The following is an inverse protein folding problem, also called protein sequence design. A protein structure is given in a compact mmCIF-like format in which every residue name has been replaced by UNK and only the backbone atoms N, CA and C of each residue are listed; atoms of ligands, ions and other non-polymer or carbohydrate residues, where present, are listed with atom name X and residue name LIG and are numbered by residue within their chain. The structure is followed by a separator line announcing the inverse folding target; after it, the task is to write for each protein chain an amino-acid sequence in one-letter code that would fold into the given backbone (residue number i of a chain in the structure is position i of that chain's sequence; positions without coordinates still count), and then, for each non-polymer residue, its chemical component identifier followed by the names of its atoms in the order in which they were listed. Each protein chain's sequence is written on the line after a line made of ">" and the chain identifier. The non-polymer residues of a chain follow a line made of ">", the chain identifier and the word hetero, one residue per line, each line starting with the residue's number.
data_IF_593739226782
#
_entry.id   IF_593739226782
#
_cell.length_a   1.000
_cell.length_b   1.000
_cell.length_c   1.000
_cell.angle_alpha   90.00
_cell.angle_beta   90.00
_cell.angle_gamma   90.00
#
_symmetry.space_group_name_H-M   'P 1'
#
loop_
_entity.id
_entity.type
_entity.pdbx_description
1 polymer ?
#
# COMPACT_ATOMS: atom_id res chain seq x y z
N UNK A 1 -25.34 -55.10 -26.13
CA UNK A 1 -24.06 -54.58 -25.47
C UNK A 1 -23.88 -55.97 -24.70
N UNK A 2 -22.73 -56.43 -24.92
CA UNK A 2 -22.23 -57.73 -24.03
C UNK A 2 -21.92 -58.00 -22.56
N UNK A 3 -22.52 -58.93 -21.54
CA UNK A 3 -22.09 -58.49 -21.11
C UNK A 3 -20.36 -58.05 -19.96
N UNK A 4 -19.63 -58.33 -20.90
CA UNK A 4 -17.97 -58.13 -20.98
C UNK A 4 -17.74 -56.30 -20.89
N UNK A 5 -18.81 -56.03 -21.88
CA UNK A 5 -18.64 -54.34 -21.82
C UNK A 5 -19.06 -53.79 -20.90
N UNK A 6 -20.50 -54.42 -20.12
CA UNK A 6 -21.46 -53.74 -19.02
C UNK A 6 -20.33 -53.87 -18.01
N UNK A 7 -19.44 -55.18 -17.91
CA UNK A 7 -18.84 -55.16 -16.59
C UNK A 7 -17.51 -54.25 -16.60
N UNK A 8 -16.60 -53.96 -18.07
CA UNK A 8 -15.74 -53.04 -18.22
C UNK A 8 -16.44 -51.40 -17.79
N UNK A 9 -17.36 -51.36 -18.12
CA UNK A 9 -18.39 -50.14 -17.99
C UNK A 9 -18.00 -49.84 -16.33
N UNK A 10 -18.62 -50.78 -15.79
CA UNK A 10 -19.06 -50.57 -14.33
C UNK A 10 -17.34 -50.37 -13.32
N UNK A 11 -16.65 -51.24 -13.98
CA UNK A 11 -15.57 -51.12 -13.46
C UNK A 11 -14.89 -49.74 -13.50
N UNK A 12 -14.66 -48.92 -14.62
CA UNK A 12 -14.60 -47.39 -15.42
C UNK A 12 -15.21 -46.66 -14.81
N UNK A 13 -16.51 -47.00 -14.29
CA UNK A 13 -17.25 -46.09 -13.17
C UNK A 13 -16.65 -45.93 -11.97
N UNK A 14 -16.68 -46.97 -11.68
CA UNK A 14 -15.51 -47.29 -10.42
C UNK A 14 -14.83 -46.20 -9.77
N UNK A 15 -13.96 -46.57 -10.87
CA UNK A 15 -12.24 -45.96 -11.18
C UNK A 15 -12.59 -44.28 -10.94
N UNK A 16 -13.44 -43.75 -12.04
CA UNK A 16 -13.64 -42.48 -12.09
C UNK A 16 -14.15 -42.00 -10.50
N UNK A 17 -15.39 -42.32 -10.09
CA UNK A 17 -15.79 -42.71 -8.95
C UNK A 17 -14.79 -42.04 -7.80
N UNK A 18 -13.68 -43.06 -7.67
CA UNK A 18 -12.80 -43.21 -6.90
C UNK A 18 -12.24 -41.37 -6.69
N UNK A 19 -11.68 -41.69 -8.00
CA UNK A 19 -10.95 -40.57 -8.31
C UNK A 19 -11.30 -39.32 -8.22
N UNK A 20 -13.27 -38.58 -8.52
CA UNK A 20 -14.00 -38.05 -8.26
C UNK A 20 -13.98 -37.42 -6.89
N UNK A 21 -13.96 -38.77 -6.06
CA UNK A 21 -14.19 -38.44 -4.57
C UNK A 21 -12.73 -38.07 -4.06
N UNK A 22 -11.11 -38.98 -4.37
CA UNK A 22 -10.35 -38.14 -4.25
C UNK A 22 -9.75 -37.07 -4.30
N UNK A 23 -10.34 -36.29 -5.49
CA UNK A 23 -10.13 -34.93 -5.96
C UNK A 23 -10.83 -34.01 -4.92
N UNK A 24 -12.32 -34.01 -4.38
CA UNK A 24 -13.66 -33.52 -3.90
C UNK A 24 -14.17 -32.81 -4.83
N UNK A 25 -14.53 -33.31 -6.48
CA UNK A 25 -14.67 -33.24 -7.82
C UNK A 25 -16.20 -32.57 -7.04
N UNK A 26 -17.17 -33.58 -6.64
CA UNK A 26 -18.34 -33.13 -6.48
C UNK A 26 -19.10 -31.79 -5.66
N UNK A 27 -17.60 -31.59 -5.07
CA UNK A 27 -17.84 -30.20 -4.03
C UNK A 27 -17.71 -28.85 -5.23
N UNK A 28 -16.91 -29.14 -6.06
CA UNK A 28 -15.48 -27.93 -6.72
C UNK A 28 -16.98 -27.04 -7.57
N UNK A 29 -18.45 -26.90 -8.00
CA UNK A 29 -18.96 -25.84 -7.81
C UNK A 29 -19.33 -24.92 -6.91
N UNK A 30 -20.22 -25.74 -5.52
CA UNK A 30 -20.01 -25.10 -4.20
C UNK A 30 -18.91 -24.22 -4.13
N UNK A 31 -17.85 -24.66 -3.94
CA UNK A 31 -16.67 -23.80 -3.51
C UNK A 31 -15.76 -23.23 -4.52
N UNK A 32 -16.80 -23.15 -5.76
CA UNK A 32 -16.16 -21.89 -6.97
C UNK A 32 -17.27 -21.36 -6.48
N UNK A 33 -18.70 -21.54 -6.70
CA UNK A 33 -19.54 -20.31 -6.32
C UNK A 33 -19.51 -19.79 -4.95
N UNK A 34 -19.01 -20.39 -3.96
CA UNK A 34 -18.42 -19.76 -2.64
C UNK A 34 -17.21 -18.40 -2.70
N UNK A 35 -16.19 -18.85 -3.08
CA UNK A 35 -15.16 -18.30 -3.74
C UNK A 35 -15.16 -17.02 -4.56
N UNK A 36 -16.04 -17.37 -5.85
CA UNK A 36 -16.60 -16.24 -7.06
C UNK A 36 -17.69 -14.98 -6.52
N UNK A 37 -18.34 -15.44 -5.17
CA UNK A 37 -19.42 -14.95 -4.26
C UNK A 37 -18.35 -13.75 -3.54
N UNK A 38 -17.87 -14.53 -2.36
CA UNK A 38 -16.43 -14.00 -1.74
C UNK A 38 -15.87 -12.84 -2.14
N UNK A 39 -15.22 -13.10 -3.69
CA UNK A 39 -14.59 -12.35 -4.30
C UNK A 39 -15.00 -11.49 -5.11
N UNK A 40 -16.16 -11.57 -5.38
CA UNK A 40 -17.31 -10.58 -5.84
C UNK A 40 -16.61 -10.92 -7.62
N UNK A 41 -16.79 -12.02 -8.04
CA UNK A 41 -15.98 -12.02 -9.39
C UNK A 41 -17.35 -12.12 -10.21
N UNK A 42 -17.13 -11.41 -11.13
CA UNK A 42 -18.35 -11.16 -12.26
C UNK A 42 -18.97 -12.35 -12.32
N UNK A 43 -20.21 -12.36 -13.36
CA UNK A 43 -20.78 -13.69 -13.63
C UNK A 43 -19.39 -14.71 -14.65
N UNK A 44 -19.99 -15.96 -14.59
CA UNK A 44 -19.10 -16.66 -15.14
C UNK A 44 -19.30 -17.13 -16.59
N UNK A 45 -19.98 -16.48 -17.12
CA UNK A 45 -20.17 -16.58 -18.81
C UNK A 45 -19.76 -14.93 -19.12
N UNK A 46 -19.07 -14.09 -18.28
CA UNK A 46 -18.29 -12.78 -18.96
C UNK A 46 -17.16 -13.19 -19.54
N UNK A 47 -17.37 -12.83 -20.25
CA UNK A 47 -15.84 -12.68 -21.34
C UNK A 47 -14.22 -12.34 -20.51
N UNK A 48 -12.99 -12.83 -20.41
CA UNK A 48 -12.15 -12.30 -19.62
C UNK A 48 -11.90 -10.91 -20.28
N UNK A 49 -11.82 -10.71 -21.52
CA UNK A 49 -11.19 -9.56 -22.49
C UNK A 49 -11.87 -8.22 -22.35
N UNK A 50 -13.33 -8.62 -21.94
CA UNK A 50 -13.62 -7.11 -21.45
C UNK A 50 -14.22 -7.07 -19.94
N UNK A 51 -13.13 -7.74 -18.72
CA UNK A 51 -12.94 -7.29 -17.86
C UNK A 51 -12.26 -6.37 -17.18
N UNK A 52 -12.41 -5.60 -16.15
CA UNK A 52 -11.53 -4.40 -16.07
C UNK A 52 -10.40 -4.94 -14.96
N UNK A 53 -9.36 -4.52 -14.70
CA UNK A 53 -7.98 -4.77 -14.08
C UNK A 53 -8.47 -5.67 -12.42
N UNK A 54 -9.28 -5.03 -11.66
CA UNK A 54 -9.85 -5.44 -10.32
C UNK A 54 -10.23 -6.43 -10.50
N UNK A 55 -11.07 -6.92 -11.72
CA UNK A 55 -12.03 -7.85 -11.50
C UNK A 55 -11.04 -9.37 -12.45
N UNK A 56 -10.48 -9.25 -13.50
CA UNK A 56 -9.14 -9.92 -13.71
C UNK A 56 -8.28 -10.69 -12.79
N UNK A 57 -7.82 -9.45 -11.46
CA UNK A 57 -7.10 -9.93 -10.47
C UNK A 57 -8.10 -10.87 -9.37
N UNK A 58 -9.24 -10.57 -9.36
CA UNK A 58 -9.72 -11.15 -8.04
C UNK A 58 -10.55 -12.46 -9.15
N UNK A 59 -10.61 -12.51 -10.44
CA UNK A 59 -10.61 -14.06 -11.07
C UNK A 59 -9.28 -14.64 -10.83
N UNK A 60 -8.33 -14.06 -11.31
CA UNK A 60 -7.49 -14.97 -11.15
C UNK A 60 -6.93 -15.50 -9.88
N UNK A 61 -7.21 -14.39 -8.29
CA UNK A 61 -7.19 -14.92 -7.43
C UNK A 61 -8.16 -16.44 -7.26
N UNK A 62 -9.09 -15.49 -7.31
CA UNK A 62 -10.16 -17.11 -7.15
C UNK A 62 -9.59 -18.10 -7.72
N UNK A 63 -9.60 -18.41 -8.94
CA UNK A 63 -8.68 -19.64 -9.45
C UNK A 63 -7.14 -20.28 -8.86
N UNK A 64 -6.79 -19.14 -8.31
CA UNK A 64 -5.18 -19.74 -7.83
C UNK A 64 -5.57 -20.58 -6.20
N UNK A 65 -6.46 -19.97 -5.53
CA UNK A 65 -7.02 -20.21 -4.51
C UNK A 65 -7.63 -21.80 -4.23
N UNK A 66 -8.51 -21.96 -5.50
CA UNK A 66 -9.07 -23.02 -5.75
C UNK A 66 -8.27 -24.06 -6.57
N UNK A 67 -7.49 -24.09 -6.93
CA UNK A 67 -6.26 -24.56 -7.35
C UNK A 67 -5.62 -25.46 -6.34
N UNK A 68 -5.48 -24.70 -5.25
CA UNK A 68 -4.86 -25.75 -3.58
C UNK A 68 -3.28 -26.33 -3.98
N UNK A 69 -2.63 -25.48 -4.20
CA UNK A 69 -1.50 -25.43 -3.94
C UNK A 69 -0.78 -25.82 -2.83
N UNK A 70 0.33 -26.98 -3.18
CA UNK A 70 1.43 -27.08 -1.84
C UNK A 70 1.61 -25.72 -1.05
N UNK A 71 2.40 -24.61 -2.16
CA UNK A 71 2.99 -23.47 -2.11
C UNK A 71 2.03 -22.28 -2.58
N UNK A 72 1.32 -21.26 -2.09
CA UNK A 72 0.77 -20.27 -2.02
C UNK A 72 1.65 -19.29 -2.56
N UNK A 73 1.97 -18.73 -3.53
CA UNK A 73 2.85 -17.03 -3.36
C UNK A 73 1.18 -15.84 -3.77
N UNK A 74 1.74 -14.83 -2.82
CA UNK A 74 0.54 -13.88 -3.08
C UNK A 74 1.29 -12.54 -3.38
N UNK A 75 1.16 -11.69 -4.05
CA UNK A 75 2.21 -10.66 -3.87
C UNK A 75 0.72 -9.14 -4.26
N UNK A 76 0.74 -8.58 -2.91
CA UNK A 76 -0.27 -7.66 -2.61
C UNK A 76 -1.99 -8.07 -3.21
N UNK A 77 -2.56 -9.39 -2.01
CA UNK A 77 -3.57 -9.91 -2.24
C UNK A 77 -5.16 -9.17 -2.00
N UNK A 78 -4.60 -7.94 -0.87
CA UNK A 78 -5.19 -7.19 -0.30
C UNK A 78 -6.25 -6.00 -1.40
N UNK A 79 -4.99 -5.86 -2.20
CA UNK A 79 -5.36 -4.53 -2.51
C UNK A 79 -6.64 -4.97 -3.89
N UNK A 80 -7.14 -3.77 -4.22
CA UNK A 80 -8.31 -3.95 -4.97
C UNK A 80 -9.92 -4.88 -4.47
N UNK A 81 -9.89 -5.34 -3.14
CA UNK A 81 -10.51 -6.15 -2.38
C UNK A 81 -11.15 -5.06 -1.82
N UNK A 82 -12.68 -5.24 -1.28
CA UNK A 82 -13.34 -4.60 -0.29
C UNK A 82 -13.28 -5.39 0.92
N UNK A 83 -13.77 -5.03 2.13
CA UNK A 83 -13.67 -5.37 3.86
C UNK A 83 -13.98 -6.84 3.50
N UNK A 84 -14.94 -7.05 3.21
CA UNK A 84 -15.72 -8.61 2.88
C UNK A 84 -15.05 -9.53 2.46
N UNK A 85 -14.22 -9.22 0.73
CA UNK A 85 -13.63 -9.66 -0.22
C UNK A 85 -12.17 -10.38 1.27
N UNK A 86 -11.58 -9.31 2.25
CA UNK A 86 -10.19 -9.37 2.45
C UNK A 86 -10.99 -10.52 3.59
N UNK A 87 -11.88 -9.78 4.77
CA UNK A 87 -11.81 -10.82 5.77
C UNK A 87 -12.24 -12.46 5.53
N UNK A 88 -13.11 -12.94 4.07
CA UNK A 88 -12.83 -13.71 3.40
C UNK A 88 -11.57 -14.82 3.12
N UNK A 89 -10.67 -14.08 2.62
CA UNK A 89 -9.27 -14.51 2.43
C UNK A 89 -8.70 -14.46 3.37
N UNK A 90 -8.60 -13.67 4.32
CA UNK A 90 -7.82 -13.94 5.85
C UNK A 90 -8.54 -15.18 6.55
N UNK A 91 -9.71 -15.53 6.06
CA UNK A 91 -10.35 -16.37 6.98
C UNK A 91 -9.93 -18.25 6.53
N UNK A 92 -9.90 -18.09 4.80
CA UNK A 92 -9.39 -18.84 4.31
C UNK A 92 -8.22 -19.41 3.88
N UNK A 93 -7.05 -18.47 4.22
CA UNK A 93 -5.65 -18.63 4.16
C UNK A 93 -5.66 -19.20 5.85
N UNK A 94 -5.86 -18.61 6.84
CA UNK A 94 -6.13 -19.64 7.86
C UNK A 94 -6.40 -20.97 8.15
N UNK A 95 -6.50 -21.28 7.00
CA UNK A 95 -7.64 -22.83 6.97
C UNK A 95 -6.38 -23.46 5.52
N UNK A 96 -6.23 -22.78 5.13
CA UNK A 96 -4.83 -23.41 4.11
C UNK A 96 -4.11 -24.23 4.37
N UNK A 97 -3.91 -25.50 3.80
CA UNK A 97 -3.41 -26.60 4.74
C UNK A 97 -1.59 -26.55 3.89
N UNK A 98 -1.75 -25.66 2.90
CA UNK A 98 -0.39 -25.56 2.51
C UNK A 98 0.86 -24.88 2.84
N UNK A 99 2.18 -23.97 2.55
CA UNK A 99 2.53 -22.55 2.74
C UNK A 99 2.65 -22.01 1.96
N UNK A 100 1.85 -20.49 2.68
CA UNK A 100 1.61 -19.17 2.37
C UNK A 100 2.76 -18.27 2.54
N UNK A 101 3.24 -17.51 1.59
CA UNK A 101 4.45 -16.85 1.73
C UNK A 101 3.38 -15.44 0.96
N UNK A 102 3.17 -14.30 1.74
CA UNK A 102 2.23 -12.90 1.08
C UNK A 102 3.36 -11.74 0.85
N UNK A 103 3.25 -11.31 -0.17
CA UNK A 103 3.84 -9.53 0.30
C UNK A 103 2.73 -8.68 0.10
N UNK A 104 2.80 -7.87 1.34
CA UNK A 104 1.51 -7.04 1.60
C UNK A 104 2.05 -6.07 2.37
N UNK A 105 1.56 -4.88 2.27
CA UNK A 105 1.52 -3.58 2.72
C UNK A 105 0.16 -3.36 4.01
N UNK A 106 -0.26 -4.38 4.18
CA UNK A 106 -1.75 -4.11 4.91
C UNK A 106 -1.09 -5.15 6.32
N UNK A 107 -1.07 -3.84 7.05
CA UNK A 107 -0.89 -4.50 8.60
C UNK A 107 -1.95 -5.29 9.03
N UNK A 108 -3.43 -5.03 9.11
CA UNK A 108 -4.17 -6.11 9.59
C UNK A 108 -4.07 -7.32 9.08
N UNK A 109 -4.07 -7.41 7.65
CA UNK A 109 -3.64 -8.76 7.49
C UNK A 109 -2.53 -9.62 8.04
N UNK A 110 -1.67 -8.63 7.55
CA UNK A 110 -0.61 -9.12 8.55
C UNK A 110 -0.78 -9.92 9.97
N UNK A 111 -1.63 -9.16 10.73
CA UNK A 111 -1.25 -9.03 12.06
C UNK A 111 -2.38 -10.57 11.78
N UNK A 112 -3.33 -10.87 11.40
CA UNK A 112 -4.45 -11.81 11.07
C UNK A 112 -4.29 -12.85 10.98
N UNK A 113 -3.14 -13.05 9.72
CA UNK A 113 -2.94 -14.24 8.88
C UNK A 113 -1.43 -14.43 9.40
N UNK A 114 -0.66 -13.85 9.60
CA UNK A 114 1.21 -13.73 9.41
C UNK A 114 1.24 -14.92 10.86
N UNK A 115 1.78 -15.97 10.99
CA UNK A 115 2.88 -16.67 12.12
C UNK A 115 4.41 -16.02 12.25
N UNK A 116 4.68 -15.42 10.58
CA UNK A 116 6.11 -15.28 10.54
C UNK A 116 6.39 -13.98 9.64
N UNK A 117 7.33 -13.39 10.22
CA UNK A 117 7.19 -11.73 9.14
C UNK A 117 8.80 -12.20 8.40
N UNK A 118 9.11 -11.85 7.44
CA UNK A 118 10.75 -11.51 6.84
C UNK A 118 10.43 -10.42 6.45
N UNK A 119 11.20 -9.56 7.58
CA UNK A 119 11.30 -8.52 6.87
C UNK A 119 13.15 -8.18 6.03
N UNK A 120 13.00 -7.25 5.12
CA UNK A 120 13.69 -6.98 4.20
C UNK A 120 14.36 -5.79 4.46
N UNK A 121 15.47 -5.36 5.21
CA UNK A 121 16.06 -4.26 5.75
C UNK A 121 17.68 -4.48 4.98
N UNK A 122 17.93 -2.88 3.95
CA UNK A 122 19.56 -2.65 3.33
C UNK A 122 20.21 -3.72 3.36
N UNK A 123 19.01 -4.71 2.68
CA UNK A 123 19.84 -6.03 1.72
C UNK A 123 19.81 -7.11 2.71
N UNK A 124 19.29 -7.24 3.56
CA UNK A 124 19.44 -8.59 4.66
C UNK A 124 17.92 -8.97 5.07
N UNK A 125 17.87 -10.27 4.70
CA UNK A 125 16.26 -10.96 5.23
C UNK A 125 16.13 -11.27 6.80
N UNK A 126 15.23 -10.27 7.62
CA UNK A 126 15.14 -10.67 8.51
C UNK A 126 14.19 -11.35 9.24
N UNK A 127 14.42 -12.42 9.80
CA UNK A 127 12.87 -13.53 10.24
C UNK A 127 12.30 -13.33 11.60
N UNK A 128 11.11 -12.95 11.64
CA UNK A 128 10.80 -12.50 13.04
C UNK A 128 9.69 -13.63 13.35
N UNK A 129 9.36 -14.18 14.34
CA UNK A 129 8.02 -15.34 14.82
C UNK A 129 6.97 -14.16 15.43
N UNK A 130 6.04 -14.71 14.91
CA UNK A 130 5.05 -13.77 15.14
C UNK A 130 3.85 -13.02 13.99
N UNK A 131 3.15 -12.24 14.55
CA UNK A 131 2.06 -11.09 13.70
C UNK A 131 3.13 -10.01 13.57
N UNK A 132 1.86 -9.24 13.01
CA UNK A 132 2.89 -7.50 12.63
C UNK A 132 2.68 -6.94 13.81
N UNK A 133 1.38 -7.16 14.76
CA UNK A 133 1.71 -6.21 16.17
C UNK A 133 3.15 -6.78 16.92
N UNK A 134 3.15 -7.93 17.23
CA UNK A 134 4.80 -8.31 17.66
C UNK A 134 6.21 -8.45 16.98
N UNK A 135 6.16 -8.42 15.46
CA UNK A 135 7.16 -7.64 14.90
C UNK A 135 7.60 -5.79 15.08
N UNK A 136 6.19 -5.27 15.41
CA UNK A 136 6.54 -3.97 15.33
C UNK A 136 7.27 -3.79 16.83
N UNK A 137 6.83 -5.14 18.02
CA UNK A 137 7.72 -4.64 19.27
C UNK A 137 8.85 -4.79 18.96
N UNK A 138 9.69 -6.11 18.90
CA UNK A 138 10.31 -6.52 18.90
C UNK A 138 11.45 -5.85 17.66
N UNK A 139 10.95 -5.17 16.40
CA UNK A 139 11.52 -3.95 15.89
C UNK A 139 11.84 -2.86 16.26
N UNK A 140 11.07 -2.05 17.35
CA UNK A 140 11.77 -0.85 18.48
C UNK A 140 12.64 -1.50 19.19
N UNK A 141 12.25 -2.64 20.26
CA UNK A 141 13.50 -3.18 20.27
C UNK A 141 14.57 -2.85 20.27
N UNK A 142 15.13 -3.75 18.78
CA UNK A 142 16.57 -3.80 18.41
C UNK A 142 16.76 -2.15 17.91
N UNK A 143 16.38 -1.31 17.26
CA UNK A 143 16.47 0.03 16.91
C UNK A 143 16.51 0.69 17.81
N UNK A 144 16.36 0.49 19.29
CA UNK A 144 16.98 1.26 20.31
C UNK A 144 18.07 1.06 21.28
N UNK A 145 18.03 -0.79 20.77
CA UNK A 145 19.20 -1.02 21.09
C UNK A 145 20.38 -0.99 20.32
N UNK A 146 20.05 -0.65 19.00
CA UNK A 146 20.98 -0.43 17.84
C UNK A 146 21.05 1.38 17.84
N UNK A 147 20.78 2.14 18.44
CA UNK A 147 20.74 3.20 18.57
C UNK A 147 22.02 3.66 20.20
N UNK A 148 21.70 2.71 20.63
CA UNK A 148 22.16 2.66 22.14
C UNK A 148 23.96 2.34 21.80
N UNK A 149 24.11 1.57 20.36
CA UNK A 149 25.44 0.99 20.75
C UNK A 149 26.14 1.99 19.62
N UNK A 150 25.12 2.68 18.63
CA UNK A 150 25.66 3.34 17.92
C UNK A 150 26.46 5.08 18.50
N UNK A 151 25.13 5.18 19.41
CA UNK A 151 25.93 6.75 20.52
C UNK A 151 27.13 5.84 21.48
N UNK A 152 27.17 4.82 21.70
CA UNK A 152 28.81 3.98 22.76
C UNK A 152 29.83 4.26 21.95
N UNK A 153 29.66 3.42 20.25
CA UNK A 153 30.58 3.33 18.78
C UNK A 153 31.05 5.04 19.05
N UNK A 154 29.90 5.97 18.88
CA UNK A 154 30.61 7.45 18.67
C UNK A 154 30.94 7.90 19.81
N UNK A 155 30.82 7.86 21.09
CA UNK A 155 31.44 8.21 21.91
C UNK A 155 32.52 7.55 22.24
N UNK A 156 33.03 6.31 21.99
CA UNK A 156 34.64 5.72 21.88
C UNK A 156 35.50 6.37 21.23
N UNK A 157 34.79 6.54 19.70
CA UNK A 157 35.84 7.28 18.54
C UNK A 157 35.97 8.54 18.79
N UNK A 158 35.06 9.30 19.42
CA UNK A 158 34.88 10.84 19.74
C UNK A 158 36.35 10.68 20.67
N UNK A 159 36.21 9.61 21.88
CA UNK A 159 37.78 9.72 22.92
C UNK A 159 38.68 9.36 22.27
N UNK A 160 38.71 8.45 21.38
CA UNK A 160 40.07 8.36 20.63
C UNK A 160 40.74 8.71 19.14
N UNK A 161 39.69 9.81 18.54
CA UNK A 161 39.47 10.89 18.25
C UNK A 161 40.70 12.36 18.71
N UNK A 162 40.30 12.59 19.83
CA UNK A 162 40.53 13.46 20.62
C UNK A 162 41.89 13.17 21.60
N UNK A 163 42.28 11.66 21.85
CA UNK A 163 43.59 11.09 21.94
C UNK A 163 44.55 10.83 20.78
N UNK A 164 44.22 10.92 20.01
CA UNK A 164 44.75 10.80 18.64
C UNK A 164 45.40 12.70 18.37
N UNK A 165 44.50 13.54 18.59
CA UNK A 165 45.23 14.60 18.50
C UNK A 165 45.89 15.61 19.73
N UNK A 166 45.38 15.20 20.96
CA UNK A 166 46.22 15.67 21.91
C UNK A 166 47.82 15.04 22.51
N UNK A 167 48.33 13.66 21.62
CA UNK A 167 49.82 13.44 22.37
C UNK A 167 50.45 13.21 20.65
N UNK A 168 51.00 13.89 19.97
CA UNK A 168 52.29 13.98 19.24
C UNK A 168 53.58 13.19 19.60
N UNK A 169 53.78 13.10 20.95
CA UNK A 169 55.47 12.62 21.02
C UNK A 169 55.28 11.73 21.95
N UNK A 170 53.55 10.29 22.09
CA UNK A 170 53.90 9.02 22.42
C UNK A 170 53.48 7.57 21.40
N UNK A 171 53.80 8.33 19.93
CA UNK A 171 53.88 7.16 18.81
C UNK A 171 54.89 6.06 18.71
N UNK A 172 55.19 5.80 19.86
CA UNK A 172 56.15 4.16 19.52
C UNK A 172 55.18 3.28 19.61
N UNK A 173 55.36 2.13 19.52
CA UNK A 173 54.73 0.80 19.61
C UNK A 173 53.55 0.07 19.83
N UNK A 174 53.12 0.85 21.37
CA UNK A 174 51.68 0.56 21.42
C UNK A 174 50.58 1.16 21.02
N UNK A 175 50.50 2.38 19.81
CA UNK A 175 50.10 3.37 19.21
C UNK A 175 49.32 2.84 17.99
N UNK A 176 50.29 2.08 17.36
CA UNK A 176 49.71 1.10 16.23
C UNK A 176 48.67 0.31 16.27
N UNK A 177 48.59 -0.37 17.43
CA UNK A 177 47.40 -1.27 17.38
C UNK A 177 45.89 -0.48 17.65
N UNK A 178 46.21 0.67 18.41
CA UNK A 178 45.30 1.68 19.11
C UNK A 178 44.45 2.32 17.65
N UNK A 179 45.16 2.77 16.71
CA UNK A 179 45.49 3.78 15.18
C UNK A 179 44.91 2.39 14.70
N UNK A 180 45.06 1.34 14.37
CA UNK A 180 44.47 0.43 13.66
C UNK A 180 42.85 -0.32 14.14
N UNK A 181 42.68 0.16 15.26
CA UNK A 181 41.03 -0.27 16.08
C UNK A 181 40.64 0.68 15.68
N UNK A 182 40.80 1.89 15.84
CA UNK A 182 40.51 3.39 15.07
C UNK A 182 39.81 3.35 13.95
N UNK A 183 41.02 2.53 12.80
CA UNK A 183 40.75 2.70 11.27
C UNK A 183 39.69 1.76 11.26
N UNK A 184 39.56 0.62 11.91
CA UNK A 184 38.94 -0.56 11.67
C UNK A 184 37.26 -0.17 11.86
N UNK A 185 37.30 0.51 12.91
CA UNK A 185 35.95 1.21 13.62
C UNK A 185 35.35 2.50 12.98
N UNK A 186 36.27 2.81 12.71
CA UNK A 186 35.88 4.17 11.46
C UNK A 186 35.38 3.67 10.35
N UNK A 187 35.99 2.76 9.74
CA UNK A 187 35.84 1.94 8.22
C UNK A 187 34.41 1.07 8.27
N UNK A 188 33.79 0.90 9.12
CA UNK A 188 32.50 0.10 9.36
C UNK A 188 31.56 1.64 9.00
N UNK A 189 31.24 1.55 8.35
CA UNK A 189 30.09 2.25 7.51
C UNK A 189 29.21 2.38 8.59
N UNK A 190 28.37 3.54 8.96
CA UNK A 190 27.07 4.05 10.03
C UNK A 190 26.22 4.03 9.23
N UNK A 191 25.37 2.58 9.59
CA UNK A 191 24.04 2.34 9.00
C UNK A 191 23.25 3.45 8.92
N UNK A 192 22.84 3.48 7.73
CA UNK A 192 21.95 4.58 7.39
C UNK A 192 20.54 4.92 8.41
N UNK A 193 20.50 5.55 9.16
CA UNK A 193 18.97 5.99 9.65
C UNK A 193 17.83 5.79 8.69
N UNK A 194 16.85 4.57 9.32
CA UNK A 194 15.31 4.75 8.05
C UNK A 194 15.12 6.52 8.57
N UNK A 195 15.03 7.15 8.02
CA UNK A 195 14.15 8.32 8.06
C UNK A 195 12.89 8.50 8.27
N UNK A 196 12.25 9.08 8.85
CA UNK A 196 10.85 8.71 9.39
C UNK A 196 10.06 9.96 8.54
N UNK A 197 9.06 9.30 7.64
CA UNK A 197 8.61 10.16 6.69
C UNK A 197 7.70 11.31 7.95
N UNK A 198 7.55 12.58 7.51
CA UNK A 198 6.92 13.41 8.25
C UNK A 198 6.48 14.72 6.99
N UNK A 199 5.55 13.80 6.86
CA UNK A 199 4.54 14.51 5.98
C UNK A 199 3.69 15.55 6.52
N UNK A 200 4.52 17.04 5.60
CA UNK A 200 3.68 18.13 5.72
C UNK A 200 2.28 18.71 5.14
N UNK A 201 1.29 18.45 5.99
CA UNK A 201 -0.07 18.99 5.18
C UNK A 201 -0.09 20.53 5.13
N UNK A 202 -0.23 21.13 4.21
CA UNK A 202 -0.31 22.88 4.51
C UNK A 202 -1.78 22.74 5.28
N UNK A 203 -1.84 23.63 6.00
CA UNK A 203 -3.03 24.33 6.45
C UNK A 203 -3.97 25.04 5.03
N UNK A 204 -4.68 24.64 4.22
CA UNK A 204 -5.45 25.48 3.21
C UNK A 204 -6.26 26.56 4.25
N UNK A 205 -6.80 27.37 3.26
CA UNK A 205 -7.91 28.30 3.54
C UNK A 205 -8.77 28.27 4.27
N UNK A 206 -9.55 29.22 5.36
CA UNK A 206 -10.22 28.76 6.61
C UNK A 206 -11.92 28.48 6.04
N UNK A 207 -12.18 27.15 6.17
CA UNK A 207 -13.29 26.91 5.55
C UNK A 207 -14.42 27.34 6.00
N UNK A 208 -15.62 27.97 5.49
CA UNK A 208 -16.97 28.13 5.63
C UNK A 208 -17.90 27.42 6.64
N UNK A 209 -18.94 27.51 6.68
CA UNK A 209 -19.97 26.97 7.66
C UNK A 209 -20.22 25.92 6.70
N UNK A 210 -20.81 25.49 5.53
CA UNK A 210 -20.91 25.00 4.51
C UNK A 210 -19.35 24.60 3.41
N UNK A 211 -19.12 22.95 3.72
CA UNK A 211 -18.11 22.42 3.19
C UNK A 211 -18.74 21.66 1.72
N UNK A 212 -19.27 20.74 2.18
CA UNK A 212 -20.11 19.88 1.03
C UNK A 212 -21.06 19.16 1.68
N UNK A 213 -22.52 19.73 1.01
CA UNK A 213 -24.05 19.04 1.46
C UNK A 213 -24.18 18.50 -0.16
N UNK A 214 -25.09 17.57 -0.20
CA UNK A 214 -25.56 16.75 -1.14
C UNK A 214 -27.20 16.44 -0.51
N UNK A 215 -27.88 16.62 -1.30
CA UNK A 215 -29.59 17.11 -0.83
C UNK A 215 -30.67 16.47 -1.96
N UNK A 216 -31.41 15.07 -1.61
CA UNK A 216 -31.50 14.05 -2.04
C UNK A 216 -30.92 13.61 -3.40
N UNK A 217 -29.78 13.07 -3.93
CA UNK A 217 -28.88 13.37 -4.67
C UNK A 217 -29.08 11.51 -4.99
N UNK A 218 -29.43 11.42 -6.21
CA UNK A 218 -29.84 10.09 -7.44
C UNK A 218 -29.13 10.03 -8.18
N UNK A 219 -28.43 9.01 -8.74
CA UNK A 219 -27.42 8.67 -9.96
C UNK A 219 -27.42 6.68 -10.02
N UNK A 220 -27.57 6.80 -11.47
CA UNK A 220 -27.84 5.38 -11.84
C UNK A 220 -26.70 5.40 -13.24
N UNK A 221 -26.27 4.11 -13.31
CA UNK A 221 -25.67 3.86 -14.41
C UNK A 221 -26.76 3.03 -15.55
N UNK A 222 -27.02 3.52 -16.37
CA UNK A 222 -28.42 2.32 -17.29
C UNK A 222 -29.20 1.96 -16.27
N UNK A 223 -29.07 0.60 -15.88
CA UNK A 223 -29.93 -0.35 -15.00
C UNK A 223 -30.10 -0.57 -13.64
N UNK A 224 -28.03 0.24 -13.62
CA UNK A 224 -27.53 -0.12 -12.21
C UNK A 224 -28.23 1.50 -11.53
N UNK A 225 -28.70 1.15 -10.19
CA UNK A 225 -28.81 2.31 -9.32
C UNK A 225 -27.58 2.41 -8.17
N UNK A 226 -26.74 3.42 -8.01
CA UNK A 226 -25.69 3.76 -7.50
C UNK A 226 -26.46 4.57 -6.07
N UNK A 227 -26.92 5.24 -5.87
CA UNK A 227 -27.45 6.49 -5.22
C UNK A 227 -28.79 6.76 -5.54
N UNK A 228 -29.47 6.52 -4.37
CA UNK A 228 -31.20 6.65 -4.22
C UNK A 228 -31.49 7.61 -3.27
N UNK A 229 -32.04 8.88 -3.65
CA UNK A 229 -32.31 10.20 -2.66
C UNK A 229 -31.11 10.47 -1.21
N UNK A 230 -29.94 10.39 -1.57
CA UNK A 230 -28.67 10.19 -0.81
C UNK A 230 -28.34 11.60 -0.22
N UNK A 231 -28.40 11.49 0.65
CA UNK A 231 -28.11 13.19 1.21
C UNK A 231 -26.76 12.94 2.24
N UNK A 232 -26.41 13.90 2.61
CA UNK A 232 -24.47 13.96 2.79
C UNK A 232 -24.45 15.19 3.24
N UNK A 233 -23.79 15.53 4.39
CA UNK A 233 -23.37 17.43 4.73
C UNK A 233 -21.78 16.52 5.75
N UNK A 234 -20.91 17.05 4.90
CA UNK A 234 -19.91 17.25 5.62
C UNK A 234 -19.57 18.23 6.36
N UNK A 235 -19.21 18.72 7.49
CA UNK A 235 -18.89 19.43 8.08
C UNK A 235 -17.94 19.89 8.38
N UNK A 236 -17.09 21.09 8.81
CA UNK A 236 -15.60 21.30 8.03
C UNK A 236 -14.48 20.60 9.89
N UNK A 237 -13.61 20.74 9.39
CA UNK A 237 -12.87 19.97 10.05
C UNK A 237 -13.03 18.17 10.77
N UNK A 238 -14.23 17.79 9.57
CA UNK A 238 -14.29 16.51 10.01
C UNK A 238 -13.49 15.49 8.57
N UNK A 239 -12.97 14.30 9.76
CA UNK A 239 -12.39 13.42 9.05
C UNK A 239 -13.55 12.21 8.46
N UNK A 240 -13.85 11.79 7.16
CA UNK A 240 -15.10 10.85 7.07
C UNK A 240 -14.45 9.65 5.79
N UNK A 241 -14.49 8.86 6.86
CA UNK A 241 -14.61 7.79 5.55
C UNK A 241 -15.62 7.10 4.83
N UNK A 242 -15.43 6.53 4.06
CA UNK A 242 -16.42 6.21 2.94
C UNK A 242 -15.72 4.65 2.96
N UNK A 243 -16.96 3.49 3.09
CA UNK A 243 -16.52 2.03 3.31
C UNK A 243 -17.85 1.52 2.65
N UNK A 244 -17.71 0.71 1.83
CA UNK A 244 -18.67 0.28 1.12
C UNK A 244 -18.19 -1.01 -0.17
N UNK A 245 -18.94 -2.10 -0.78
CA UNK A 245 -18.33 -2.88 -1.52
C UNK A 245 -17.67 -2.44 -2.80
N UNK A 246 -17.14 -2.93 -3.50
CA UNK A 246 -16.30 -2.46 -4.88
C UNK A 246 -17.41 -2.43 -6.38
N UNK A 247 -17.44 -1.13 -6.80
CA UNK A 247 -18.39 -0.91 -7.82
C UNK A 247 -19.80 -0.23 -7.06
N UNK A 248 -19.66 0.11 -5.51
CA UNK A 248 -20.93 0.51 -5.07
C UNK A 248 -21.05 2.48 -5.43
N UNK A 249 -20.21 2.63 -5.86
CA UNK A 249 -19.95 4.27 -6.11
C UNK A 249 -18.79 5.31 -5.28
N UNK A 250 -18.65 4.75 -4.76
CA UNK A 250 -17.54 5.22 -4.07
C UNK A 250 -16.86 6.72 -4.66
N UNK A 251 -15.76 5.78 -6.06
CA UNK A 251 -15.12 6.89 -7.01
C UNK A 251 -16.43 8.16 -7.74
N UNK A 252 -17.35 7.25 -7.81
CA UNK A 252 -18.71 8.24 -8.54
C UNK A 252 -19.27 9.04 -7.35
N UNK A 253 -18.91 9.11 -6.44
CA UNK A 253 -19.17 10.51 -5.04
C UNK A 253 -18.61 11.37 -5.28
N UNK A 254 -17.27 10.84 -5.45
CA UNK A 254 -15.54 11.65 -5.29
C UNK A 254 -15.66 12.59 -6.61
N UNK A 255 -16.10 11.93 -7.92
CA UNK A 255 -16.36 12.21 -9.11
C UNK A 255 -17.10 13.62 -9.05
N UNK A 256 -18.70 13.18 -8.45
CA UNK A 256 -19.78 14.23 -8.53
C UNK A 256 -19.25 15.20 -7.62
N UNK A 257 -18.58 15.18 -6.50
CA UNK A 257 -18.13 16.31 -5.59
C UNK A 257 -17.42 16.89 -6.36
N UNK A 258 -16.48 16.72 -7.72
CA UNK A 258 -15.68 17.12 -7.73
C UNK A 258 -16.33 18.35 -8.96
N UNK A 259 -17.70 17.83 -9.65
CA UNK A 259 -18.15 18.11 -10.45
C UNK A 259 -17.74 17.34 -12.10
N UNK A 260 -17.09 16.74 -12.33
CA UNK A 260 -16.62 15.76 -13.30
C UNK A 260 -17.54 15.02 -13.79
N UNK A 261 -18.96 14.44 -12.82
CA UNK A 261 -19.93 13.83 -13.09
C UNK A 261 -21.16 14.41 -12.55
N UNK A 262 -22.18 14.43 -13.25
CA UNK A 262 -23.72 14.97 -12.89
C UNK A 262 -24.39 14.13 -11.91
N UNK A 263 -25.01 14.59 -10.83
CA UNK A 263 -26.43 13.47 -10.46
C UNK A 263 -27.15 13.65 -11.48
N UNK A 264 -28.26 12.56 -11.32
CA UNK A 264 -29.21 12.27 -12.39
C UNK A 264 -30.47 13.43 -11.95
N UNK A 265 -30.27 13.73 -10.68
CA UNK A 265 -31.34 14.55 -9.54
C UNK A 265 -30.93 15.39 -8.33
N UNK A 266 -31.33 15.66 -7.74
CA UNK A 266 -30.98 16.49 -6.31
C UNK A 266 -29.62 17.70 -6.61
N UNK A 267 -29.41 18.06 -5.44
CA UNK A 267 -28.38 19.22 -5.19
C UNK A 267 -27.23 18.89 -4.62
N UNK A 268 -25.97 19.12 -5.34
CA UNK A 268 -24.62 19.20 -4.18
C UNK A 268 -24.39 20.34 -4.21
N UNK A 269 -23.95 20.97 -3.06
CA UNK A 269 -23.28 22.49 -3.11
C UNK A 269 -22.33 21.83 -2.12
N UNK A 270 -21.01 22.88 -2.85
CA UNK A 270 -20.07 22.77 -2.35
C UNK A 270 -19.90 24.51 -1.70
N UNK A 271 -19.01 24.62 -0.60
CA UNK A 271 -19.00 25.83 -0.09
C UNK A 271 -18.08 26.88 -0.76
N UNK A 272 -18.40 27.82 -0.87
CA UNK A 272 -17.11 28.95 -1.91
C UNK A 272 -15.88 29.19 -1.64
N UNK A 273 -15.54 28.65 -0.37
CA UNK A 273 -14.34 28.85 0.55
C UNK A 273 -13.52 27.43 0.24
N UNK A 274 -13.88 26.34 -0.34
CA UNK A 274 -13.42 24.89 -0.76
C UNK A 274 -12.44 25.05 -1.96
N UNK A 275 -11.13 24.76 -1.34
CA UNK A 275 -10.66 24.27 -2.40
C UNK A 275 -10.73 22.73 -2.15
N UNK A 276 -10.58 22.48 -3.23
CA UNK A 276 -10.96 20.11 -3.30
C UNK A 276 -9.21 20.16 -4.25
N UNK A 277 -7.99 19.40 -3.02
CA UNK A 277 -7.39 18.80 -3.39
C UNK A 277 -7.63 16.95 -3.53
N UNK A 278 -7.79 16.17 -4.95
CA UNK A 278 -7.51 15.11 -5.10
C UNK A 278 -6.95 14.06 -5.45
N UNK A 279 -6.77 13.15 -4.59
CA UNK A 279 -5.47 11.94 -5.02
C UNK A 279 -6.27 10.85 -5.65
N UNK A 280 -5.98 10.42 -6.58
CA UNK A 280 -6.68 9.56 -7.78
C UNK A 280 -5.49 8.70 -8.20
N UNK A 281 -6.20 7.52 -8.33
CA UNK A 281 -5.35 6.06 -8.93
C UNK A 281 -4.79 6.48 -9.96
N UNK A 282 -5.39 6.76 -11.10
CA UNK A 282 -5.03 6.51 -12.05
C UNK A 282 -4.02 7.31 -12.53
N UNK A 283 -2.82 8.06 -11.72
CA UNK A 283 -2.05 8.64 -12.07
C UNK A 283 -1.07 9.40 -13.12
N UNK A 284 -2.93 9.70 -14.09
CA UNK A 284 -2.47 10.35 -15.56
C UNK A 284 -1.86 12.03 -15.56
N UNK A 285 -1.35 12.04 -14.94
CA UNK A 285 -0.28 13.22 -14.74
C UNK A 285 1.29 13.39 -14.63
N UNK A 286 1.44 12.24 -14.35
CA UNK A 286 2.74 12.10 -14.41
C UNK A 286 3.08 11.52 -15.78
N UNK A 287 4.18 12.64 -16.29
CA UNK A 287 5.00 12.85 -17.54
C UNK A 287 6.25 11.94 -17.10
N UNK A 288 6.22 10.57 -17.92
CA UNK A 288 7.13 9.43 -17.44
C UNK A 288 8.75 9.71 -17.71
N UNK A 289 8.94 11.00 -18.42
CA UNK A 289 9.99 11.21 -19.40
C UNK A 289 11.19 12.14 -18.28
N UNK A 290 10.32 13.17 -17.30
CA UNK A 290 10.78 13.82 -16.26
C UNK A 290 11.20 13.45 -15.01
N UNK A 291 12.47 13.66 -14.30
CA UNK A 291 12.71 13.78 -13.13
C UNK A 291 11.79 14.00 -11.87
N UNK A 292 12.05 13.65 -10.57
CA UNK A 292 10.70 13.81 -9.79
C UNK A 292 11.04 14.82 -9.52
N UNK A 293 11.88 15.58 -9.96
CA UNK A 293 12.36 17.20 -9.29
C UNK A 293 11.81 17.95 -10.03
N UNK A 294 11.57 17.80 -11.49
CA UNK A 294 11.08 18.54 -12.72
C UNK A 294 9.37 18.57 -12.00
N UNK A 295 8.76 16.91 -11.73
CA UNK A 295 7.25 16.87 -11.69
C UNK A 295 6.72 17.65 -10.81
N UNK A 296 7.65 17.78 -9.51
CA UNK A 296 7.22 18.22 -8.70
C UNK A 296 7.13 19.86 -8.20
N UNK A 297 8.59 20.26 -8.44
CA UNK A 297 9.16 21.61 -8.28
C UNK A 297 8.64 22.26 -9.56
N UNK A 298 8.43 21.88 -10.95
CA UNK A 298 8.87 22.54 -12.43
C UNK A 298 9.57 22.95 -12.79
N UNK A 299 11.24 22.21 -12.11
CA UNK A 299 12.48 22.81 -12.18
C UNK A 299 12.70 23.98 -11.19
N UNK A 300 11.50 24.34 -10.59
CA UNK A 300 12.45 25.99 -9.83
C UNK A 300 12.79 25.01 -8.15
N UNK A 301 13.85 26.28 -7.60
CA UNK A 301 14.62 25.49 -6.83
C UNK A 301 13.56 25.72 -5.02
N UNK A 302 13.03 26.91 -5.26
CA UNK A 302 11.48 27.26 -4.42
C UNK A 302 10.38 26.69 -4.97
N UNK A 303 9.55 26.28 -3.71
CA UNK A 303 8.35 25.92 -4.38
C UNK A 303 7.70 26.25 -3.25
N UNK A 304 6.39 26.81 -3.70
CA UNK A 304 5.27 27.32 -3.00
C UNK A 304 4.42 26.18 -2.80
N UNK A 305 3.67 25.84 -1.64
CA UNK A 305 3.09 24.77 -0.73
C UNK A 305 2.15 25.26 -0.06
N UNK A 306 0.81 25.88 -0.63
CA UNK A 306 -0.09 26.58 -0.19
C UNK A 306 0.38 28.29 0.42
N UNK A 307 0.36 28.86 1.61
CA UNK A 307 0.86 30.11 1.81
C UNK A 307 2.31 29.95 2.03
N UNK A 308 3.22 28.37 2.08
CA UNK A 308 4.33 28.49 2.65
C UNK A 308 5.40 28.65 1.03
N UNK A 309 6.33 28.84 1.33
CA UNK A 309 7.40 28.87 0.48
C UNK A 309 8.91 27.48 1.17
N UNK A 310 8.82 26.66 0.71
CA UNK A 310 9.79 25.53 0.77
C UNK A 310 11.24 25.65 -0.43
N UNK A 311 12.44 24.80 0.09
CA UNK A 311 13.14 24.43 -1.01
C UNK A 311 12.75 23.13 -1.28
N UNK A 312 12.40 23.46 -2.97
CA UNK A 312 12.11 22.27 -3.27
C UNK A 312 12.57 20.61 -3.18
N UNK A 313 13.85 20.39 -2.99
CA UNK A 313 14.74 19.20 -2.50
C UNK A 313 14.22 19.00 -1.49
N UNK A 314 14.40 20.45 -0.23
CA UNK A 314 13.72 19.59 0.63
C UNK A 314 12.27 19.25 1.13
N UNK A 315 11.63 20.01 0.21
CA UNK A 315 9.78 19.23 0.19
C UNK A 315 10.05 18.28 -0.34
N UNK A 316 10.80 17.82 -1.25
CA UNK A 316 10.48 16.34 -2.42
C UNK A 316 11.27 15.07 -0.84
N UNK A 317 12.58 15.90 -0.58
CA UNK A 317 12.95 14.75 0.77
C UNK A 317 12.08 14.14 1.70
N UNK A 318 10.66 15.06 2.36
CA UNK A 318 9.61 14.91 3.08
C UNK A 318 9.50 13.74 2.85
N UNK A 319 8.93 13.03 1.32
CA UNK A 319 8.24 12.31 0.79
C UNK A 319 9.25 10.70 0.22
N UNK A 320 10.51 10.60 0.71
CA UNK A 320 11.26 9.70 0.99
C UNK A 320 12.05 9.50 -0.43
N UNK A 321 12.50 10.66 -1.15
CA UNK A 321 13.33 11.02 -2.34
C UNK A 321 14.42 11.66 -1.27
N UNK A 322 15.48 10.57 -1.51
CA UNK A 322 16.86 11.45 -1.25
C UNK A 322 17.26 12.27 -2.49
N UNK A 323 18.60 12.56 -2.23
CA UNK A 323 19.23 13.99 -2.87
C UNK A 323 18.84 13.03 -4.64
N UNK A 324 19.53 11.98 -4.61
CA UNK A 324 20.10 11.23 -5.94
C UNK A 324 18.43 10.54 -6.32
N UNK A 325 17.66 10.40 -5.53
CA UNK A 325 16.90 9.91 -6.00
C UNK A 325 15.93 10.79 -6.73
N UNK A 326 15.98 12.21 -6.20
CA UNK A 326 15.07 13.33 -7.02
C UNK A 326 15.71 13.49 -8.48
N UNK A 327 16.48 12.69 -9.21
CA UNK A 327 16.95 12.63 -10.25
C UNK A 327 16.54 11.69 -10.96
N UNK A 328 15.67 10.90 -10.72
CA UNK A 328 15.18 10.02 -11.15
C UNK A 328 14.12 9.94 -12.46
N UNK A 329 14.13 9.47 -13.26
CA UNK A 329 12.86 9.54 -14.17
C UNK A 329 11.33 8.75 -13.89
N UNK A 330 10.40 9.78 -13.73
CA UNK A 330 9.34 9.10 -13.04
C UNK A 330 9.08 7.50 -14.01
N UNK A 331 8.61 7.68 -15.19
CA UNK A 331 8.82 6.40 -15.98
C UNK A 331 9.22 4.69 -15.31
N UNK A 332 10.69 5.41 -14.26
CA UNK A 332 11.59 4.06 -13.85
C UNK A 332 11.02 3.81 -12.00
N UNK A 333 9.89 4.78 -11.81
CA UNK A 333 9.84 4.37 -10.85
C UNK A 333 8.53 2.98 -10.46
N UNK A 334 8.76 2.34 -8.92
CA UNK A 334 7.42 1.62 -8.68
C UNK A 334 6.10 2.66 -8.20
N UNK A 335 5.46 1.51 -7.88
CA UNK A 335 4.15 1.78 -7.82
C UNK A 335 4.34 2.69 -6.84
N UNK A 336 4.46 2.49 -5.56
CA UNK A 336 4.37 3.14 -4.57
C UNK A 336 5.34 4.59 -4.46
N UNK A 337 6.31 4.51 -4.93
CA UNK A 337 6.88 5.58 -5.49
C UNK A 337 6.66 6.74 -6.37
N UNK A 338 5.51 6.50 -7.49
CA UNK A 338 4.79 6.93 -8.16
C UNK A 338 3.40 7.76 -7.12
N UNK A 339 3.25 6.90 -6.05
CA UNK A 339 2.12 7.33 -5.59
C UNK A 339 2.43 8.64 -4.72
N UNK A 340 3.41 8.35 -4.55
CA UNK A 340 4.30 9.24 -3.18
C UNK A 340 4.24 10.58 -4.47
N UNK A 341 4.96 10.23 -5.61
CA UNK A 341 4.88 11.73 -6.39
C UNK A 341 3.77 12.51 -6.28
N UNK A 342 3.11 11.38 -7.18
CA UNK A 342 1.12 11.90 -6.74
C UNK A 342 0.89 12.48 -5.75
N UNK A 343 0.93 11.99 -4.38
CA UNK A 343 0.59 12.74 -3.27
C UNK A 343 1.51 13.87 -3.30
N UNK A 344 2.60 14.15 -3.64
CA UNK A 344 3.38 15.09 -3.22
C UNK A 344 2.85 16.44 -3.94
N UNK A 345 2.62 15.86 -5.28
CA UNK A 345 2.14 17.25 -6.30
C UNK A 345 0.72 17.63 -5.19
N UNK A 346 0.37 16.85 -5.35
CA UNK A 346 -1.55 17.15 -4.46
C UNK A 346 -1.57 18.17 -3.53
N UNK A 347 -0.48 17.36 -3.07
CA UNK A 347 -0.19 18.11 -1.56
C UNK A 347 0.09 19.56 -1.45
N UNK A 348 0.61 19.62 -2.72
CA UNK A 348 1.37 21.26 -2.82
C UNK A 348 0.54 22.47 -3.41
N UNK A 349 -0.53 21.82 -3.78
CA UNK A 349 -1.61 22.46 -4.92
C UNK A 349 -2.36 23.23 -3.36
N UNK A 350 -2.32 22.71 -2.03
CA UNK A 350 -2.99 23.61 -1.36
C UNK A 350 -4.35 23.52 -0.91
N UNK A 351 -5.22 22.37 -1.21
CA UNK A 351 -6.60 22.33 -0.89
C UNK A 351 -6.48 22.42 0.41
N UNK A 352 -8.07 22.65 1.13
CA UNK A 352 -8.85 22.44 1.92
C UNK A 352 -9.49 21.61 2.65
N UNK A 353 -9.89 21.07 1.68
CA UNK A 353 -10.70 19.30 1.62
C UNK A 353 -9.88 18.37 0.93
N UNK A 354 -9.03 17.24 1.42
CA UNK A 354 -8.87 16.53 0.83
C UNK A 354 -9.54 15.31 0.14
N UNK A 355 -9.48 14.67 -1.05
CA UNK A 355 -10.03 13.75 -1.25
C UNK A 355 -9.21 12.55 -1.34
N UNK A 356 -8.90 11.25 -0.86
CA UNK A 356 -8.50 10.24 -0.75
C UNK A 356 -8.95 8.90 -1.56
N UNK A 357 -8.93 8.37 -2.33
CA UNK A 357 -9.62 7.52 -3.30
C UNK A 357 -8.73 6.60 -3.06
N UNK A 358 -8.79 5.62 -2.55
CA UNK A 358 -8.00 4.26 -2.11
C UNK A 358 -6.28 4.55 -1.39
N UNK A 359 -6.37 5.89 -0.15
CA UNK A 359 -5.21 6.03 -0.13
C UNK A 359 -3.93 5.10 0.18
N UNK A 360 -4.27 3.96 0.75
CA UNK A 360 -3.14 3.06 1.31
C UNK A 360 -2.81 2.15 0.44
N UNK A 361 -3.72 1.75 -0.96
CA UNK A 361 -3.14 1.16 -1.97
C UNK A 361 -1.47 1.48 -2.42
N UNK A 362 -0.79 0.88 -3.14
CA UNK A 362 0.50 0.82 -3.26
C UNK A 362 1.66 1.97 -2.28
N UNK A 363 0.99 1.82 -1.24
CA UNK A 363 2.04 2.74 0.10
C UNK A 363 2.34 1.83 1.04
N UNK A 364 3.53 2.16 0.76
CA UNK A 364 4.73 1.25 1.93
C UNK A 364 4.23 1.71 3.41
N UNK A 365 4.02 0.94 4.17
CA UNK A 365 4.00 0.57 5.66
C UNK A 365 4.69 2.32 6.21
N UNK A 366 5.70 2.28 6.24
CA UNK A 366 6.43 3.69 6.82
C UNK A 366 5.64 4.79 6.34
N UNK A 367 5.08 5.01 5.23
CA UNK A 367 4.59 6.27 4.66
C UNK A 367 3.04 5.87 5.48
N UNK A 368 2.24 4.75 5.42
CA UNK A 368 1.28 4.99 5.83
C UNK A 368 1.13 5.38 7.39
N UNK A 369 2.08 5.02 8.09
CA UNK A 369 2.71 5.55 9.74
C UNK A 369 2.52 7.26 10.07
N UNK A 370 3.45 7.78 8.91
CA UNK A 370 3.26 9.53 9.03
C UNK A 370 2.26 10.04 8.48
#
# INVERSE_FOLDING_TARGET
>A
MSDDEMNQLIERQGEVGEQLEHLGAWELDNKLEVAMDALRCPEGDTLVKVLSGGERRRVALARLLLSNPDILLLDEPTNHLDAESVLWLEQFLKSFPGTVIAVTHDRYFLDNVAGWILELDRGEGIPWQGNYSSWLEQKSNRLANEEKQESKKKKMLDRELEWVRTNPKGRQAKSKARLNAYDRLAGEEAKEKETKLDLFIPPGDRLGDVVINMEHVNKSFGNRILFENFNLQIPKNAIVGIIGPNGVGKSTLFRMIMGLEKPDSGKITIGETVKIAYVDQSHKDLLPDKTIFEVISGGNDLLQVGTYTFNSRAYISKFNFSGQDQSKKVGVLSGGERNRVHLAMTLKEGGNVLLLDEPTNDIDINTLRA
#
